data_IF_940334082598
#
_entry.id   IF_940334082598
#
_cell.length_a   1.000
_cell.length_b   1.000
_cell.length_c   1.000
_cell.angle_alpha   90.00
_cell.angle_beta   90.00
_cell.angle_gamma   90.00
#
_symmetry.space_group_name_H-M   'P 1'
#
loop_
_entity.id
_entity.type
_entity.pdbx_description
1 polymer ?
#
# COMPACT_ATOMS: atom_id res chain seq x y z
N UNK A 1 -5.33 -0.12 -3.56
CA UNK A 1 -4.73 1.67 -4.71
C UNK A 1 -3.41 1.77 -4.20
N UNK A 2 -2.98 1.39 -3.02
CA UNK A 2 -1.04 1.32 -3.20
C UNK A 2 -0.40 0.52 -3.94
N UNK A 3 -0.67 -0.59 -4.05
CA UNK A 3 -0.06 -1.67 -5.30
C UNK A 3 0.10 -1.10 -6.77
N UNK A 4 -1.38 -0.49 -7.41
CA UNK A 4 -1.44 -0.28 -8.01
C UNK A 4 -0.96 1.43 -8.44
N UNK A 5 -0.92 2.45 -7.38
CA UNK A 5 -0.25 3.49 -7.41
C UNK A 5 1.46 3.26 -7.63
N UNK A 6 1.89 2.21 -6.93
CA UNK A 6 3.41 2.01 -7.10
C UNK A 6 3.60 1.49 -8.16
N UNK A 7 3.51 0.67 -8.79
CA UNK A 7 3.41 -0.21 -9.85
C UNK A 7 3.21 1.00 -11.25
N UNK A 8 2.43 1.75 -10.72
CA UNK A 8 2.43 3.01 -12.36
C UNK A 8 3.50 3.61 -12.09
N UNK A 9 3.61 4.35 -10.33
CA UNK A 9 4.67 5.37 -10.73
C UNK A 9 6.38 4.86 -10.82
N UNK A 10 6.28 3.56 -10.57
CA UNK A 10 7.72 2.40 -11.18
C UNK A 10 7.85 2.14 -12.29
N UNK A 11 6.29 1.96 -13.19
CA UNK A 11 6.66 1.69 -14.80
C UNK A 11 6.85 3.26 -15.46
N UNK A 12 6.09 4.53 -15.22
CA UNK A 12 6.65 5.66 -15.76
C UNK A 12 7.97 6.33 -15.29
N UNK A 13 8.82 5.80 -14.57
CA UNK A 13 9.80 5.96 -14.23
C UNK A 13 11.15 5.07 -14.60
N UNK A 14 10.50 3.62 -14.93
CA UNK A 14 11.75 3.09 -15.79
C UNK A 14 12.67 2.22 -14.22
N UNK A 15 11.75 2.22 -13.06
CA UNK A 15 12.22 1.68 -12.29
C UNK A 15 11.26 -0.18 -12.08
N UNK A 16 12.57 -1.11 -11.95
CA UNK A 16 12.55 -2.42 -11.77
C UNK A 16 11.82 -2.73 -10.48
N UNK A 17 10.42 -3.31 -9.94
CA UNK A 17 9.85 -3.50 -8.78
C UNK A 17 9.20 -4.54 -8.36
N UNK A 18 8.94 -5.41 -7.70
CA UNK A 18 8.05 -6.39 -7.55
C UNK A 18 7.00 -6.13 -6.16
N UNK A 19 5.74 -5.49 -7.02
CA UNK A 19 4.67 -5.08 -5.89
C UNK A 19 3.58 -6.35 -6.09
N UNK A 20 3.38 -5.87 -4.62
CA UNK A 20 2.38 -7.14 -3.97
C UNK A 20 1.73 -6.08 -2.64
N UNK A 21 0.09 -6.27 -2.73
CA UNK A 21 -0.40 -6.10 -1.29
C UNK A 21 -1.58 -7.38 -0.71
N UNK A 22 -1.71 -7.64 0.26
CA UNK A 22 -2.01 -8.35 1.39
C UNK A 22 -3.14 -7.37 2.45
N UNK A 23 -4.06 -8.25 3.11
CA UNK A 23 -5.03 -7.30 4.46
C UNK A 23 -4.21 -8.49 5.39
N UNK A 24 -4.76 -7.98 6.19
CA UNK A 24 -4.46 -8.99 7.62
C UNK A 24 -5.80 -8.84 7.90
N UNK A 25 -6.88 -9.25 7.37
CA UNK A 25 -8.17 -10.14 7.43
C UNK A 25 -8.54 -10.99 6.45
N UNK A 26 -9.00 -12.29 6.12
CA UNK A 26 -9.17 -13.03 5.19
C UNK A 26 -10.91 -13.14 4.88
N UNK A 27 -11.30 -11.90 5.12
CA UNK A 27 -12.74 -11.66 4.20
C UNK A 27 -12.72 -11.45 2.95
N UNK A 28 -12.19 -10.56 2.47
CA UNK A 28 -11.85 -9.96 0.96
C UNK A 28 -10.67 -11.24 -0.17
N UNK A 29 -10.31 -12.10 0.56
CA UNK A 29 -9.58 -12.79 -0.17
C UNK A 29 -9.99 -13.31 -1.55
N UNK A 30 -9.20 -13.34 -2.71
CA UNK A 30 -9.52 -13.71 -3.54
C UNK A 30 -10.47 -12.34 -4.78
N UNK A 31 -11.18 -11.34 -3.92
CA UNK A 31 -11.49 -10.63 -4.50
C UNK A 31 -10.70 -9.10 -5.04
N UNK A 32 -11.91 -9.08 -6.24
CA UNK A 32 -10.58 -7.19 -6.62
C UNK A 32 -10.96 -6.35 -5.92
N UNK A 33 -10.50 -5.00 -6.38
CA UNK A 33 -10.90 -3.86 -5.68
C UNK A 33 -11.97 -3.43 -5.82
N UNK A 34 -12.71 -2.74 -4.53
CA UNK A 34 -13.79 -1.92 -4.52
C UNK A 34 -14.07 -1.01 -5.66
N UNK A 35 -15.78 -1.25 -6.68
CA UNK A 35 -15.66 -0.59 -7.34
C UNK A 35 -14.79 1.29 -7.56
N UNK A 36 -15.31 1.61 -6.38
CA UNK A 36 -15.17 2.88 -6.12
C UNK A 36 -13.50 3.27 -6.29
N UNK A 37 -12.91 2.42 -5.57
CA UNK A 37 -11.84 2.43 -5.61
C UNK A 37 -11.12 2.31 -7.22
N UNK A 38 -11.49 1.38 -7.74
CA UNK A 38 -11.17 1.25 -9.29
C UNK A 38 -11.74 2.71 -9.85
N UNK A 39 -13.12 3.15 -9.52
CA UNK A 39 -13.17 4.29 -10.35
C UNK A 39 -12.14 5.99 -10.01
N UNK A 40 -11.74 5.75 -9.17
CA UNK A 40 -10.60 6.84 -8.24
C UNK A 40 -10.15 6.87 -9.06
N UNK A 41 -8.88 5.43 -9.28
CA UNK A 41 -8.00 5.13 -10.12
C UNK A 41 -7.63 5.60 -11.44
N UNK A 42 -9.15 5.40 -12.44
CA UNK A 42 -9.23 5.33 -13.54
C UNK A 42 -9.19 6.59 -13.45
N UNK A 43 -9.84 7.88 -12.96
CA UNK A 43 -9.84 9.25 -13.20
C UNK A 43 -8.44 9.59 -12.84
N UNK A 44 -7.51 8.94 -12.33
CA UNK A 44 -5.87 9.11 -12.26
C UNK A 44 -5.23 8.83 -12.78
N UNK A 45 -5.71 8.13 -14.49
CA UNK A 45 -5.05 7.01 -15.52
C UNK A 45 -4.65 5.77 -15.02
N UNK A 46 -5.08 5.21 -13.73
CA UNK A 46 -4.13 3.39 -13.27
C UNK A 46 -5.35 2.96 -13.47
N UNK A 47 -5.02 1.34 -13.95
CA UNK A 47 -6.22 0.91 -13.52
C UNK A 47 -5.61 -0.66 -12.56
N UNK A 48 -6.82 -0.37 -11.95
CA UNK A 48 -6.46 -1.89 -10.83
C UNK A 48 -7.36 -3.04 -10.88
N UNK A 49 -7.79 -2.95 -11.60
CA UNK A 49 -9.15 -4.47 -11.81
C UNK A 49 -8.70 -5.74 -12.01
N UNK A 50 -6.98 -5.68 -12.20
CA UNK A 50 -6.52 -7.22 -12.52
C UNK A 50 -6.04 -7.67 -10.50
N UNK A 51 -6.12 -6.69 -9.71
CA UNK A 51 -5.40 -7.18 -8.38
C UNK A 51 -6.50 -7.50 -7.67
N UNK A 52 -5.95 -8.15 -6.80
CA UNK A 52 -6.75 -9.19 -6.23
C UNK A 52 -6.40 -9.46 -4.71
N UNK A 53 -7.05 -9.33 -3.72
CA UNK A 53 -6.92 -9.29 -2.00
C UNK A 53 -6.39 -10.65 -2.06
N UNK A 54 -5.64 -10.93 -1.32
CA UNK A 54 -4.57 -12.00 -0.63
C UNK A 54 -4.77 -11.29 1.30
N UNK A 55 -4.56 -12.37 1.73
CA UNK A 55 -3.94 -12.55 3.00
C UNK A 55 -2.38 -12.12 3.61
N UNK A 56 -1.94 -11.29 4.83
CA UNK A 56 -0.57 -11.33 4.74
C UNK A 56 -0.57 -12.62 5.77
N UNK A 57 1.05 -12.70 5.79
CA UNK A 57 1.34 -14.42 6.21
C UNK A 57 2.94 -13.48 6.89
N UNK A 58 3.38 -14.81 7.68
CA UNK A 58 4.80 -14.41 8.45
C UNK A 58 5.91 -14.78 6.86
N UNK A 59 5.56 -15.35 6.07
CA UNK A 59 6.94 -15.66 5.13
C UNK A 59 6.75 -14.08 4.02
N UNK A 60 5.96 -13.13 4.11
CA UNK A 60 6.28 -12.07 3.27
C UNK A 60 7.18 -11.29 4.09
N UNK A 61 7.49 -11.46 4.92
CA UNK A 61 8.96 -10.69 6.20
C UNK A 61 10.09 -11.46 5.28
N UNK A 62 10.09 -12.95 4.78
CA UNK A 62 11.08 -12.98 4.25
C UNK A 62 11.31 -13.01 2.37
N UNK A 63 9.78 -12.81 1.77
CA UNK A 63 10.31 -12.90 0.69
C UNK A 63 10.07 -11.06 0.49
N UNK A 64 9.84 -10.12 0.92
CA UNK A 64 9.87 -9.08 0.36
C UNK A 64 10.80 -8.21 0.93
N UNK A 65 11.59 -7.08 0.94
CA UNK A 65 12.60 -5.97 1.45
C UNK A 65 12.01 -4.77 1.89
N UNK A 66 10.99 -4.38 1.82
CA UNK A 66 10.11 -3.38 2.29
C UNK A 66 8.41 -4.09 2.32
N UNK A 67 7.69 -3.46 3.52
CA UNK A 67 6.53 -3.99 3.42
C UNK A 67 5.96 -2.16 4.42
N UNK A 68 5.12 -2.28 3.75
CA UNK A 68 4.16 -1.21 4.05
C UNK A 68 2.98 -1.25 5.01
N UNK A 69 2.79 -0.64 5.97
CA UNK A 69 1.22 -0.64 6.54
C UNK A 69 0.51 0.88 6.18
N UNK A 70 -0.73 0.38 6.17
CA UNK A 70 -1.35 1.58 5.88
C UNK A 70 -1.76 2.48 7.40
N UNK A 71 -2.03 1.68 8.55
CA UNK A 71 -2.24 2.46 9.58
C UNK A 71 -1.57 1.45 11.00
N UNK A 72 -1.67 1.94 11.72
CA UNK A 72 -0.95 1.70 13.14
C UNK A 72 -1.60 0.49 13.22
N UNK A 73 -2.62 -0.25 13.26
CA UNK A 73 -3.56 -1.21 13.53
C UNK A 73 -3.11 -2.56 12.96
N UNK A 74 -2.95 -2.05 11.19
CA UNK A 74 -2.92 -3.07 10.43
C UNK A 74 -0.98 -3.41 10.87
N UNK A 75 -0.05 -2.47 11.02
CA UNK A 75 1.21 -2.23 11.40
C UNK A 75 1.82 -3.61 12.85
N UNK A 76 0.52 -3.45 13.67
CA UNK A 76 0.83 -3.90 15.01
C UNK A 76 0.15 -5.26 14.65
N UNK A 77 -1.09 -5.87 13.64
CA UNK A 77 -0.88 -6.96 13.52
C UNK A 77 -0.25 -8.11 12.55
N UNK A 78 0.30 -7.00 11.72
CA UNK A 78 1.52 -7.13 10.59
C UNK A 78 2.83 -7.93 11.34
N UNK A 79 3.11 -7.43 12.26
CA UNK A 79 4.27 -7.22 13.34
C UNK A 79 4.40 -8.68 13.91
N UNK A 80 3.14 -9.01 14.70
CA UNK A 80 2.65 -9.88 15.73
C UNK A 80 3.01 -10.95 14.94
N UNK A 81 2.82 -11.35 13.56
CA UNK A 81 3.40 -12.68 12.58
C UNK A 81 4.93 -12.77 12.08
N UNK A 82 5.83 -11.58 12.42
CA UNK A 82 6.84 -11.29 12.31
C UNK A 82 7.56 -13.02 12.84
N UNK A 83 8.20 -13.63 12.33
CA UNK A 83 8.77 -14.74 13.04
C UNK A 83 10.67 -14.55 13.34
N UNK A 84 10.60 -13.19 14.08
CA UNK A 84 12.17 -12.18 14.46
C UNK A 84 11.80 -10.88 14.68
N UNK A 85 12.11 -10.23 15.71
CA UNK A 85 12.19 -8.99 15.63
C UNK A 85 12.84 -7.70 14.89
N UNK A 86 13.78 -9.08 14.27
CA UNK A 86 14.78 -8.40 13.32
C UNK A 86 13.58 -8.26 11.66
N UNK A 87 12.94 -9.02 11.64
CA UNK A 87 12.35 -9.47 10.56
C UNK A 87 11.18 -8.31 10.42
N UNK A 88 10.43 -8.17 11.91
CA UNK A 88 9.27 -7.05 12.13
C UNK A 88 9.55 -5.96 11.75
N UNK A 89 10.63 -5.70 11.93
CA UNK A 89 11.59 -4.06 11.37
C UNK A 89 11.30 -3.66 10.37
N UNK A 90 10.95 -4.43 9.35
CA UNK A 90 10.73 -4.57 7.55
C UNK A 90 9.34 -3.77 7.81
N UNK A 91 8.62 -3.89 8.72
CA UNK A 91 7.07 -3.70 8.28
C UNK A 91 7.34 -1.63 9.03
N UNK A 92 6.73 -0.96 7.97
CA UNK A 92 6.35 0.42 8.69
C UNK A 92 4.99 0.70 7.92
N UNK A 93 4.85 2.03 8.56
CA UNK A 93 3.52 2.92 8.31
C UNK A 93 4.50 3.38 6.80
N UNK A 94 3.67 3.55 5.82
CA UNK A 94 3.74 4.03 4.37
C UNK A 94 3.76 5.43 4.66
N UNK A 95 3.22 6.25 5.41
CA UNK A 95 3.08 7.81 5.29
C UNK A 95 4.69 7.86 5.74
N UNK A 96 5.35 7.40 6.72
CA UNK A 96 6.44 7.69 7.14
C UNK A 96 7.34 8.27 5.50
N UNK A 97 7.09 7.91 4.84
CA UNK A 97 8.08 8.30 3.72
C UNK A 97 7.07 9.20 2.78
N UNK A 98 6.47 9.96 3.80
CA UNK A 98 5.89 11.53 3.39
C UNK A 98 5.91 12.56 4.84
N UNK A 99 6.99 12.45 5.61
CA UNK A 99 7.14 13.30 6.82
C UNK A 99 6.91 14.60 6.66
N UNK A 100 6.42 15.05 5.25
CA UNK A 100 6.35 16.59 5.75
C UNK A 100 4.36 17.07 5.71
N UNK A 101 3.62 15.51 5.35
CA UNK A 101 2.40 15.23 5.61
C UNK A 101 2.22 15.17 7.10
N UNK A 102 1.09 15.79 7.68
CA UNK A 102 0.52 15.46 8.82
C UNK A 102 -0.20 14.13 9.54
N UNK A 103 -0.37 13.57 8.41
CA UNK A 103 -1.30 12.52 8.39
C UNK A 103 -0.15 11.29 8.72
N UNK A 104 -0.29 10.36 9.29
CA UNK A 104 0.35 9.08 9.63
C UNK A 104 0.17 7.79 9.29
N UNK A 105 -1.47 7.97 9.23
CA UNK A 105 -1.76 7.12 8.92
C UNK A 105 -3.11 7.31 7.52
N UNK A 106 -3.47 6.10 6.90
CA UNK A 106 -4.12 6.32 5.20
C UNK A 106 -5.53 6.16 5.94
N UNK A 107 -6.48 7.19 5.90
CA UNK A 107 -7.78 6.04 6.05
C UNK A 107 -8.62 5.22 5.30
N UNK A 108 -8.91 4.80 5.86
CA UNK A 108 -10.34 3.61 4.86
C UNK A 108 -11.23 4.78 4.22
N UNK A 109 -11.43 4.84 2.80
CA UNK A 109 -11.77 5.65 2.46
C UNK A 109 -13.77 4.68 2.48
N UNK A 110 -13.34 4.04 2.65
CA UNK A 110 -14.63 2.83 2.36
C UNK A 110 -16.59 3.52 3.06
N UNK A 111 -16.13 4.23 4.09
CA UNK A 111 -17.14 4.95 4.72
C UNK A 111 -16.67 6.67 4.37
N UNK A 112 -16.52 7.12 3.42
CA UNK A 112 -16.47 8.45 2.68
C UNK A 112 -17.61 8.18 1.41
N UNK A 113 -17.21 9.90 0.98
CA UNK A 113 -17.92 9.81 -0.47
C UNK A 113 -16.30 9.51 -1.62
N UNK A 114 -16.47 9.90 -2.55
CA UNK A 114 -16.07 9.69 -4.41
C UNK A 114 -14.47 10.43 -3.84
N UNK A 115 -14.40 11.85 -3.14
CA UNK A 115 -13.62 12.86 -1.90
C UNK A 115 -12.26 11.91 -1.64
N UNK A 116 -13.08 11.35 -0.63
CA UNK A 116 -11.99 9.83 0.20
C UNK A 116 -10.88 9.51 -0.55
N UNK A 117 -11.52 8.59 -1.79
CA UNK A 117 -10.43 8.15 -2.95
C UNK A 117 -9.51 8.86 -3.16
N UNK A 118 -9.90 9.86 -3.40
CA UNK A 118 -9.24 11.06 -4.24
C UNK A 118 -8.05 11.63 -3.17
N UNK A 119 -8.65 11.59 -1.94
CA UNK A 119 -7.87 12.06 -1.23
C UNK A 119 -6.66 11.17 -0.67
N UNK A 120 -7.06 9.56 -0.51
CA UNK A 120 -6.06 8.67 -0.25
C UNK A 120 -5.29 8.46 -1.41
N UNK A 121 -5.12 8.64 -2.54
CA UNK A 121 -4.59 8.71 -4.03
C UNK A 121 -3.31 9.33 -3.59
N UNK A 122 -3.88 10.93 -3.48
CA UNK A 122 -2.94 12.04 -3.38
C UNK A 122 -1.96 11.83 -2.01
N UNK A 123 -2.28 11.42 -0.55
CA UNK A 123 -1.56 10.32 0.28
C UNK A 123 -0.31 9.50 -0.55
N UNK A 124 -0.94 8.51 -0.34
CA UNK A 124 0.04 7.86 -1.40
C UNK A 124 1.00 7.91 -2.21
N UNK A 125 0.31 8.69 -3.34
CA UNK A 125 1.21 9.22 -4.52
C UNK A 125 2.34 9.46 -3.99
N UNK A 126 2.17 10.74 -3.29
CA UNK A 126 3.20 11.43 -2.61
C UNK A 126 4.36 10.37 -1.29
N UNK A 127 3.98 9.67 -0.72
CA UNK A 127 4.43 8.99 -0.14
C UNK A 127 5.15 7.48 -0.99
N UNK A 128 4.79 7.27 -1.40
CA UNK A 128 4.88 6.08 -2.90
C UNK A 128 6.15 6.58 -3.75
N UNK A 129 5.82 7.91 -4.10
CA UNK A 129 6.82 8.98 -5.27
C UNK A 129 8.39 8.84 -4.43
N UNK A 130 8.33 9.08 -2.86
CA UNK A 130 9.24 9.46 -2.14
C UNK A 130 10.37 7.87 -1.95
N UNK A 131 9.46 7.18 -1.96
CA UNK A 131 9.63 5.84 -1.65
C UNK A 131 10.31 4.95 -2.68
N UNK A 132 10.37 5.28 -3.82
CA UNK A 132 11.10 5.39 -5.02
C UNK A 132 12.38 5.76 -5.53
N UNK A 133 12.26 7.45 -4.84
CA UNK A 133 13.54 8.02 -5.28
C UNK A 133 14.45 7.00 -4.11
N UNK A 134 13.98 6.69 -2.88
CA UNK A 134 15.46 6.27 -2.06
C UNK A 134 15.72 4.85 -2.61
N UNK A 135 14.20 3.95 -3.07
CA UNK A 135 14.87 2.78 -3.71
C UNK A 135 15.50 2.71 -5.26
N UNK A 136 15.82 3.91 -5.88
CA UNK A 136 16.25 4.38 -6.86
C UNK A 136 17.97 4.28 -7.01
N UNK A 137 17.96 4.64 -5.45
CA UNK A 137 19.45 5.66 -5.71
C UNK A 137 20.48 4.38 -5.43
#
# INVERSE_FOLDING_TARGET
MAEGILRHLAHEQGITVITDSAGTSDYHVGEAPDPRAQAAMVRQGMEIGDLRARQFRASDFTEFDIILAMDASNLSNMRALAPTSELASKARLVMDHAPWRPEREVPDPYFGGDEGFDEVHAMLTDALQALLKDVAR
#
